data_IF_248176673918
#
_entry.id   IF_248176673918
#
_cell.length_a   1.000
_cell.length_b   1.000
_cell.length_c   1.000
_cell.angle_alpha   90.00
_cell.angle_beta   90.00
_cell.angle_gamma   90.00
#
_symmetry.space_group_name_H-M   'P 1'
#
loop_
_entity.id
_entity.type
_entity.pdbx_description
1 polymer ?
#
# COMPACT_ATOMS: atom_id res chain seq x y z
N UNK A 1 6.81 -0.02 -8.00
CA UNK A 1 5.87 -1.27 -7.80
C UNK A 1 5.95 -1.42 -6.19
N UNK A 2 5.29 -1.74 -5.31
CA UNK A 2 5.18 -2.54 -3.95
C UNK A 2 5.10 -4.06 -4.10
N UNK A 3 6.24 -4.58 -2.74
CA UNK A 3 6.28 -6.48 -3.19
C UNK A 3 4.77 -6.58 -2.75
N UNK A 4 4.52 -7.54 -3.16
CA UNK A 4 3.61 -8.31 -2.93
C UNK A 4 3.33 -8.68 -1.47
N UNK A 5 4.65 -9.16 -0.82
CA UNK A 5 4.77 -9.44 0.50
C UNK A 5 4.10 -8.80 1.34
N UNK A 6 4.75 -7.12 0.72
CA UNK A 6 4.68 -5.83 2.06
C UNK A 6 3.09 -5.70 1.72
N UNK A 7 2.62 -5.66 0.10
CA UNK A 7 0.96 -5.56 0.15
C UNK A 7 0.05 -6.66 0.80
N UNK A 8 0.20 -7.12 1.59
CA UNK A 8 -0.29 -8.36 2.16
C UNK A 8 -0.34 -7.80 3.68
N UNK A 9 1.04 -7.57 3.47
CA UNK A 9 0.92 -7.29 5.01
C UNK A 9 -0.06 -5.72 5.44
N UNK A 10 -0.10 -4.96 4.40
CA UNK A 10 -0.65 -4.41 4.85
C UNK A 10 -2.13 -4.18 4.96
N UNK A 11 -2.75 -5.05 4.27
CA UNK A 11 -4.17 -5.78 3.79
C UNK A 11 -4.19 -6.44 5.35
N UNK A 12 -3.69 -6.81 5.61
CA UNK A 12 -3.43 -7.56 7.20
C UNK A 12 -3.21 -6.81 8.58
N UNK A 13 -2.55 -5.60 8.15
CA UNK A 13 -2.68 -4.47 9.05
C UNK A 13 -4.07 -3.76 9.22
N UNK A 14 -5.14 -4.01 8.24
CA UNK A 14 -6.04 -2.93 8.13
C UNK A 14 -6.16 -1.96 7.48
N UNK A 15 -5.40 -1.89 6.37
CA UNK A 15 -5.44 -1.13 5.38
C UNK A 15 -6.94 -1.01 4.77
N UNK A 16 -7.74 0.61 4.80
CA UNK A 16 -8.53 -0.04 3.77
C UNK A 16 -8.47 0.63 2.44
N UNK A 17 -8.80 -0.18 2.24
CA UNK A 17 -8.98 0.16 0.62
C UNK A 17 -9.82 1.46 0.23
N UNK A 18 -8.87 2.74 -0.56
CA UNK A 18 -10.04 3.35 -1.07
C UNK A 18 -10.37 2.88 -2.63
N UNK A 19 -11.66 3.01 -3.16
CA UNK A 19 -12.26 2.42 -4.10
C UNK A 19 -11.15 2.34 -5.02
N UNK A 20 -10.50 0.96 -5.95
CA UNK A 20 -9.69 0.86 -6.79
C UNK A 20 -9.81 1.86 -8.41
N UNK A 21 -8.98 2.58 -8.56
CA UNK A 21 -9.10 3.37 -9.32
C UNK A 21 -8.26 2.92 -11.04
N UNK A 22 -8.73 3.35 -11.91
CA UNK A 22 -8.21 2.44 -13.14
C UNK A 22 -6.94 3.27 -13.07
N UNK A 23 -6.00 2.04 -13.81
CA UNK A 23 -4.48 2.11 -13.67
C UNK A 23 -3.90 1.25 -12.48
N UNK A 24 -4.75 1.14 -11.84
CA UNK A 24 -4.32 0.07 -10.82
C UNK A 24 -4.13 -1.28 -10.92
N UNK A 25 -3.18 -1.80 -9.97
CA UNK A 25 -2.84 -3.17 -9.54
C UNK A 25 -2.86 -3.98 -8.95
N UNK A 26 -3.24 -5.30 -9.19
CA UNK A 26 -3.76 -6.09 -8.02
C UNK A 26 -3.49 -7.86 -8.42
N UNK A 27 -2.81 -8.41 -7.47
CA UNK A 27 -3.07 -10.16 -7.65
C UNK A 27 -4.08 -10.48 -6.97
N UNK A 28 -4.62 -11.84 -7.43
CA UNK A 28 -5.13 -12.31 -6.92
C UNK A 28 -4.48 -13.95 -6.04
N UNK A 29 -5.48 -13.98 -4.61
CA UNK A 29 -4.84 -15.32 -4.12
C UNK A 29 -4.55 -17.01 -4.50
N UNK A 30 -5.54 -16.51 -5.97
CA UNK A 30 -5.96 -17.63 -6.50
C UNK A 30 -4.38 -18.56 -6.88
N UNK A 31 -4.11 -19.75 -6.91
CA UNK A 31 -3.14 -20.78 -7.35
C UNK A 31 -1.99 -21.24 -7.94
N UNK A 32 -2.07 -19.40 -8.74
CA UNK A 32 -1.48 -18.66 -10.29
C UNK A 32 -1.32 -17.33 -9.39
N UNK A 33 -0.48 -16.73 -8.80
CA UNK A 33 -0.28 -15.22 -9.36
C UNK A 33 0.12 -14.33 -10.17
N UNK A 34 -1.44 -13.71 -11.20
CA UNK A 34 -1.24 -13.50 -11.97
C UNK A 34 -1.58 -12.06 -11.50
N UNK A 35 -0.29 -10.73 -11.38
CA UNK A 35 -0.77 -9.49 -11.38
C UNK A 35 -1.44 -8.84 -12.66
N UNK A 36 -2.62 -8.48 -12.50
CA UNK A 36 -3.89 -8.20 -13.22
C UNK A 36 -3.50 -6.66 -13.35
N UNK A 37 -3.49 -5.75 -14.55
CA UNK A 37 -3.73 -3.60 -14.50
C UNK A 37 -5.24 -4.28 -14.66
N UNK A 38 -5.90 -2.85 -13.93
CA UNK A 38 -7.22 -2.67 -14.18
C UNK A 38 -7.19 -1.36 -14.97
N UNK A 39 -7.44 -1.93 -16.35
CA UNK A 39 -7.68 -1.56 -17.64
C UNK A 39 -8.65 -1.01 -18.02
N UNK A 40 -10.03 -1.53 -17.41
CA UNK A 40 -11.63 -0.74 -17.72
C UNK A 40 -12.38 -1.68 -16.25
N UNK A 41 -13.20 -0.67 -15.74
CA UNK A 41 -14.32 -1.34 -15.06
C UNK A 41 -15.22 -1.19 -14.77
N UNK A 42 -16.23 -3.00 -15.01
CA UNK A 42 -17.27 -2.87 -14.98
C UNK A 42 -17.59 -3.09 -13.59
N UNK A 43 -17.82 -2.76 -12.17
CA UNK A 43 -17.73 -2.96 -10.83
C UNK A 43 -19.36 -3.69 -11.31
N UNK A 44 -19.49 -4.71 -11.51
CA UNK A 44 -20.65 -5.67 -10.55
C UNK A 44 -20.79 -5.41 -9.68
N UNK A 45 -21.81 -4.78 -8.52
CA UNK A 45 -22.70 -4.79 -7.45
C UNK A 45 -21.48 -5.27 -6.88
N UNK A 46 -21.44 -4.16 -5.60
CA UNK A 46 -20.96 -4.35 -3.97
C UNK A 46 -19.58 -5.76 -3.67
N UNK A 47 -18.56 -5.02 -3.73
CA UNK A 47 -17.66 -6.12 -3.43
C UNK A 47 -16.78 -7.09 -4.55
N UNK A 48 -17.37 -7.13 -6.00
CA UNK A 48 -16.59 -8.42 -6.63
C UNK A 48 -15.94 -7.39 -7.84
N UNK A 49 -14.51 -7.95 -7.95
CA UNK A 49 -13.54 -7.88 -9.22
C UNK A 49 -13.64 -8.95 -10.19
N UNK A 50 -14.38 -8.29 -11.27
CA UNK A 50 -14.66 -8.92 -12.86
C UNK A 50 -13.36 -8.55 -13.32
N UNK A 51 -12.39 -9.58 -13.34
CA UNK A 51 -11.24 -9.96 -14.69
C UNK A 51 -11.86 -10.81 -15.82
N UNK A 52 -10.91 -10.29 -17.52
CA UNK A 52 -11.65 -10.56 -18.59
C UNK A 52 -11.09 -11.54 -19.33
N UNK A 53 -9.65 -11.76 -18.74
CA UNK A 53 -8.20 -12.98 -19.01
C UNK A 53 -7.52 -13.66 -18.48
N UNK A 54 -8.23 -15.10 -18.75
CA UNK A 54 -7.79 -15.32 -20.06
C UNK A 54 -9.75 -15.88 -20.06
N UNK A 55 -10.63 -15.75 -18.98
CA UNK A 55 -11.91 -15.89 -19.16
C UNK A 55 -12.63 -15.01 -18.09
N UNK A 56 -13.91 -14.59 -18.42
CA UNK A 56 -14.36 -13.56 -17.28
C UNK A 56 -14.30 -14.63 -15.79
N UNK A 57 -13.81 -13.97 -15.15
CA UNK A 57 -13.55 -14.55 -13.27
C UNK A 57 -14.14 -13.04 -12.28
N UNK A 58 -15.53 -13.53 -11.41
CA UNK A 58 -15.62 -12.72 -10.66
C UNK A 58 -14.76 -13.15 -9.49
N UNK A 59 -14.25 -12.08 -8.51
CA UNK A 59 -13.42 -12.48 -7.34
C UNK A 59 -14.32 -11.97 -6.01
N UNK A 60 -14.22 -11.96 -5.33
CA UNK A 60 -14.54 -11.16 -4.01
C UNK A 60 -13.02 -10.30 -3.81
N UNK A 61 -13.36 -8.80 -3.72
CA UNK A 61 -12.08 -8.12 -3.32
C UNK A 61 -11.53 -8.55 -1.83
N UNK A 62 -11.75 -9.27 -0.94
CA UNK A 62 -11.44 -10.22 0.16
C UNK A 62 -10.61 -10.57 -0.17
N UNK A 63 -10.25 -11.93 -1.38
CA UNK A 63 -9.44 -12.62 -2.15
C UNK A 63 -8.28 -11.51 -2.78
N UNK A 64 -8.57 -10.51 -3.26
CA UNK A 64 -7.49 -9.80 -4.08
C UNK A 64 -6.28 -9.06 -2.81
N UNK A 65 -5.41 -8.65 -3.44
CA UNK A 65 -4.22 -8.66 -3.01
C UNK A 65 -3.57 -7.22 -3.76
N UNK A 66 -4.59 -6.25 -3.83
CA UNK A 66 -4.16 -4.81 -4.16
C UNK A 66 -2.89 -3.89 -3.83
N UNK A 67 -1.93 -3.13 -4.83
CA UNK A 67 -0.86 -3.12 -4.92
C UNK A 67 -0.84 -1.64 -5.07
N UNK A 68 -1.05 -1.47 -3.58
CA UNK A 68 -0.72 0.60 -3.90
C UNK A 68 0.24 1.32 -4.27
N UNK A 69 -0.42 2.42 -5.04
CA UNK A 69 0.36 3.35 -5.79
C UNK A 69 1.11 4.00 -4.73
N UNK A 70 2.40 4.81 -5.09
CA UNK A 70 3.16 5.70 -4.16
C UNK A 70 2.46 6.50 -3.46
N UNK A 71 1.01 7.65 -4.49
CA UNK A 71 0.51 8.45 -3.42
C UNK A 71 -0.59 7.98 -2.71
N UNK A 72 -1.13 6.93 -3.16
CA UNK A 72 -2.31 5.95 -2.56
C UNK A 72 -1.13 5.86 -0.66
N UNK A 73 -0.10 5.75 -1.07
CA UNK A 73 0.43 4.94 0.33
C UNK A 73 1.14 6.80 1.10
N UNK A 74 0.91 7.63 0.28
CA UNK A 74 1.35 8.88 0.97
C UNK A 74 0.32 9.51 1.57
N UNK A 75 -1.11 9.50 0.78
CA UNK A 75 -2.19 10.20 1.23
C UNK A 75 -2.70 9.16 2.68
N UNK A 76 -2.56 8.30 2.85
CA UNK A 76 -3.02 7.44 3.96
C UNK A 76 -1.67 7.71 4.94
N UNK A 77 -0.39 8.22 4.66
CA UNK A 77 0.13 8.35 5.86
C UNK A 77 0.13 9.79 6.15
N UNK A 78 -0.55 10.69 5.43
CA UNK A 78 -0.81 11.98 5.86
C UNK A 78 -2.71 12.19 7.06
N UNK A 79 -3.37 11.44 6.02
CA UNK A 79 -4.74 10.82 6.85
C UNK A 79 -4.65 10.24 8.33
N UNK A 80 -3.21 9.74 8.18
CA UNK A 80 -3.07 9.48 10.04
C UNK A 80 -2.11 9.80 10.79
N UNK A 81 -2.03 12.02 10.29
CA UNK A 81 -1.60 12.61 11.07
C UNK A 81 -0.21 12.85 11.11
N UNK A 82 0.21 12.03 10.22
CA UNK A 82 1.91 12.44 10.30
C UNK A 82 2.70 12.73 9.08
N UNK A 83 3.51 13.63 9.68
CA UNK A 83 4.51 14.21 8.25
C UNK A 83 5.27 13.07 7.69
N UNK A 84 5.74 13.21 6.57
CA UNK A 84 6.46 12.32 5.99
C UNK A 84 7.64 13.22 4.98
N UNK A 85 8.40 12.97 4.87
CA UNK A 85 9.63 13.09 4.21
C UNK A 85 10.22 11.96 3.19
N UNK A 86 10.06 12.04 2.08
CA UNK A 86 10.63 11.22 0.85
C UNK A 86 11.89 11.41 0.17
N UNK A 87 13.43 10.58 0.62
CA UNK A 87 14.39 11.01 0.07
C UNK A 87 14.70 10.28 -1.16
N UNK A 88 15.34 10.06 -2.10
CA UNK A 88 16.20 9.45 -2.92
C UNK A 88 17.72 9.82 -2.33
N UNK A 89 18.16 8.48 -2.42
CA UNK A 89 19.80 8.33 -1.56
C UNK A 89 20.61 7.59 -3.39
N UNK A 90 20.85 9.11 -3.71
CA UNK A 90 21.63 8.32 -5.27
C UNK A 90 22.73 7.30 -5.14
N UNK A 91 23.28 7.75 -4.04
CA UNK A 91 24.18 6.88 -3.52
C UNK A 91 24.60 5.21 -3.37
N UNK A 92 23.13 4.99 -3.74
CA UNK A 92 22.74 3.35 -3.42
C UNK A 92 21.50 3.27 -4.33
N UNK A 93 20.93 4.26 -5.08
CA UNK A 93 19.74 3.86 -5.62
C UNK A 93 18.40 2.90 -4.79
N UNK A 94 18.73 3.52 -3.21
CA UNK A 94 17.62 3.65 -2.35
C UNK A 94 16.41 5.04 -1.96
N UNK A 95 15.26 4.54 -1.79
CA UNK A 95 14.51 5.69 -1.30
C UNK A 95 14.34 5.32 0.36
N UNK A 96 14.30 6.43 1.15
CA UNK A 96 13.98 6.15 2.50
C UNK A 96 12.98 7.09 2.66
N UNK A 97 12.09 6.77 3.23
CA UNK A 97 10.79 6.87 3.74
C UNK A 97 11.15 7.48 5.41
N UNK A 98 11.08 9.34 5.89
CA UNK A 98 10.87 9.24 7.30
C UNK A 98 9.85 9.71 7.68
N UNK A 99 8.80 9.19 8.59
CA UNK A 99 7.69 9.53 9.35
C UNK A 99 8.12 10.36 10.40
N UNK A 100 7.41 11.83 10.69
CA UNK A 100 8.13 12.78 11.67
C UNK A 100 6.72 12.51 12.77
N UNK A 101 6.26 12.47 13.74
CA UNK A 101 5.37 12.19 14.34
C UNK A 101 5.79 14.06 14.97
N UNK A 102 4.16 14.44 15.04
CA UNK A 102 4.09 16.03 15.06
C UNK A 102 4.05 15.92 16.72
N UNK A 103 4.53 16.18 18.00
CA UNK A 103 4.00 16.23 19.19
C UNK A 103 5.65 17.06 19.82
N UNK A 104 5.95 17.67 20.32
CA UNK A 104 7.15 18.59 21.22
C UNK A 104 8.56 18.53 20.45
N UNK A 105 9.20 19.84 20.37
CA UNK A 105 10.53 19.93 19.80
C UNK A 105 11.61 19.00 20.10
N UNK A 106 11.47 18.11 21.61
CA UNK A 106 12.37 17.26 22.16
C UNK A 106 12.11 15.58 21.74
N UNK A 107 11.00 15.44 21.51
CA UNK A 107 11.09 14.05 21.53
C UNK A 107 10.47 13.49 20.17
N UNK A 108 11.39 14.23 18.78
CA UNK A 108 11.23 13.42 17.36
C UNK A 108 11.40 11.97 17.54
N UNK A 109 10.85 10.84 17.40
CA UNK A 109 10.99 9.88 17.16
C UNK A 109 10.67 9.27 15.57
N UNK A 110 11.74 9.93 14.64
CA UNK A 110 12.29 9.75 13.19
C UNK A 110 12.29 8.22 13.40
N UNK A 111 11.71 7.92 12.64
CA UNK A 111 11.68 6.34 12.43
C UNK A 111 11.82 6.70 10.44
N UNK A 112 12.63 6.15 10.04
CA UNK A 112 13.46 6.12 9.06
C UNK A 112 13.27 4.52 8.37
N UNK A 113 12.55 4.54 7.39
CA UNK A 113 12.38 2.96 6.14
C UNK A 113 12.96 3.30 4.91
N UNK A 114 14.15 2.29 4.30
CA UNK A 114 15.06 2.40 3.56
C UNK A 114 14.48 0.75 2.64
N UNK A 115 14.11 1.33 1.38
CA UNK A 115 13.70 0.18 0.01
C UNK A 115 14.45 0.76 -1.50
N UNK A 116 14.54 -0.63 -2.20
CA UNK A 116 14.78 -0.21 -3.37
C UNK A 116 14.15 0.94 -4.51
N UNK A 117 12.77 0.92 -3.86
CA UNK A 117 11.42 1.60 -4.70
C UNK A 117 11.23 2.40 -3.55
N UNK A 118 10.34 3.94 -4.36
CA UNK A 118 9.77 4.39 -3.41
C UNK A 118 8.55 3.73 -2.44
N UNK A 119 7.84 2.72 -3.35
CA UNK A 119 6.72 2.20 -2.74
C UNK A 119 6.71 1.95 -1.50
N UNK A 120 7.94 0.97 -1.58
CA UNK A 120 8.05 -0.34 -0.51
C UNK A 120 8.61 0.28 0.55
N UNK A 121 9.07 1.63 0.65
CA UNK A 121 9.75 2.50 1.36
C UNK A 121 8.96 3.23 2.37
N UNK A 122 7.45 3.76 1.38
CA UNK A 122 6.15 4.12 1.61
C UNK A 122 5.96 2.84 2.31
N UNK A 123 5.28 2.37 1.78
CA UNK A 123 4.13 0.74 2.78
C UNK A 123 5.05 0.10 3.65
N UNK A 124 6.32 0.16 3.89
CA UNK A 124 7.21 -0.10 5.50
C UNK A 124 6.60 0.90 6.15
N UNK A 125 7.10 2.27 5.92
CA UNK A 125 6.57 3.48 6.94
C UNK A 125 5.17 3.31 7.38
N UNK A 126 3.73 2.88 6.42
CA UNK A 126 2.56 2.57 6.66
C UNK A 126 2.51 1.53 7.47
N UNK A 127 2.79 0.25 6.83
CA UNK A 127 2.96 -0.73 8.23
C UNK A 127 3.05 -0.58 9.61
N UNK A 128 3.77 0.56 9.47
CA UNK A 128 4.28 0.33 11.19
C UNK A 128 3.69 1.39 11.53
N UNK A 129 2.95 2.46 10.64
CA UNK A 129 2.00 3.29 11.63
C UNK A 129 0.54 2.31 12.11
N UNK A 130 0.12 1.17 11.42
CA UNK A 130 -0.57 0.31 11.25
C UNK A 130 -0.55 -0.22 12.74
N UNK A 131 0.69 -0.97 12.61
CA UNK A 131 1.02 -2.14 13.52
C UNK A 131 1.09 -1.10 14.84
N UNK A 132 1.69 0.07 15.02
CA UNK A 132 1.38 0.63 16.23
C UNK A 132 -0.11 1.25 16.89
N UNK A 133 -1.32 1.36 15.98
CA UNK A 133 -2.53 1.25 16.37
C UNK A 133 -2.78 0.13 17.22
N UNK A 134 -2.66 -0.53 16.35
CA UNK A 134 -3.36 -2.25 16.70
C UNK A 134 -2.45 -2.80 18.08
N UNK A 135 -1.08 -2.24 18.47
CA UNK A 135 -0.92 -2.78 19.57
C UNK A 135 -1.35 -1.39 20.61
N UNK A 136 -2.10 -0.21 20.25
CA UNK A 136 -2.85 0.50 20.88
C UNK A 136 -4.92 0.17 21.99
N UNK A 137 -5.25 -0.77 21.32
CA UNK A 137 -6.22 -1.66 21.50
C UNK A 137 -6.01 -2.85 22.89
#
# INVERSE_FOLDING_TARGET
MISLDLAKKLKEAGMKWEEPKEGDWFTFRVWNPCVVHLDWMPFGLDDEVVTTFPSVVRQHCDECIWLPRLDQLLADIELEGRGYRMEHLPAGRFYKCIIVRGGDELDFKRKSFRARTPEDAAGQALLWILQQKGDRK
#
